data_IF_289124183202
#
_entry.id   IF_289124183202
#
_cell.length_a   1.000
_cell.length_b   1.000
_cell.length_c   1.000
_cell.angle_alpha   90.00
_cell.angle_beta   90.00
_cell.angle_gamma   90.00
#
_symmetry.space_group_name_H-M   'P 1'
#
loop_
_entity.id
_entity.type
_entity.pdbx_description
1 polymer ?
#
# COMPACT_ATOMS: atom_id res chain seq x y z
N UNK A 1 -0.11 -1.38 4.80
CA UNK A 1 -0.81 -0.28 4.28
C UNK A 1 -2.03 -0.60 5.50
N UNK A 2 -3.03 0.13 5.92
CA UNK A 2 -3.79 -0.01 6.86
C UNK A 2 -5.72 0.64 5.77
N UNK A 3 -5.14 1.26 5.15
CA UNK A 3 -6.82 2.06 4.32
C UNK A 3 -6.07 2.36 3.12
N UNK A 4 -7.17 1.98 1.80
CA UNK A 4 -7.12 2.34 0.76
C UNK A 4 -8.41 3.94 0.40
N UNK A 5 -7.92 4.34 -0.11
CA UNK A 5 -8.91 5.96 -0.84
C UNK A 5 -8.84 6.73 -2.26
N UNK A 6 -9.91 7.09 -2.31
CA UNK A 6 -10.04 7.43 -3.57
C UNK A 6 -8.90 7.82 -4.49
N UNK A 7 -8.03 8.56 -3.59
CA UNK A 7 -6.68 9.37 -4.09
C UNK A 7 -5.24 8.79 -3.28
N UNK A 8 -5.29 7.80 -2.40
CA UNK A 8 -4.06 6.73 -2.28
C UNK A 8 -4.35 6.12 -1.30
N UNK A 9 -2.96 5.77 -0.52
CA UNK A 9 -2.91 4.33 0.05
C UNK A 9 -2.07 5.41 1.57
N UNK A 10 -3.42 4.96 3.02
CA UNK A 10 -2.93 5.65 3.86
C UNK A 10 -2.34 4.35 4.98
N UNK A 11 -1.16 4.92 5.39
CA UNK A 11 -0.98 3.66 6.57
C UNK A 11 -0.02 4.70 7.65
N UNK A 12 0.11 3.96 9.12
CA UNK A 12 0.29 4.61 10.08
C UNK A 12 1.65 4.12 10.18
N UNK A 13 2.78 4.62 11.18
CA UNK A 13 3.75 3.99 11.63
C UNK A 13 4.76 5.45 13.00
N UNK A 14 5.30 4.94 13.50
CA UNK A 14 5.75 6.01 14.73
C UNK A 14 6.47 6.96 13.71
N UNK A 15 6.64 8.34 14.45
CA UNK A 15 6.86 9.76 13.84
C UNK A 15 8.47 9.91 14.60
N UNK A 16 8.66 8.77 15.52
CA UNK A 16 10.76 8.83 15.56
C UNK A 16 11.22 7.86 15.00
N UNK A 17 10.56 6.89 13.98
CA UNK A 17 10.76 6.42 13.61
C UNK A 17 12.43 6.84 12.27
N UNK A 18 12.85 6.06 12.04
CA UNK A 18 13.88 6.47 10.86
C UNK A 18 13.36 6.58 9.72
N UNK A 19 11.88 5.89 9.26
CA UNK A 19 11.40 6.28 8.08
C UNK A 19 10.63 7.20 8.32
N UNK A 20 10.34 7.90 9.20
CA UNK A 20 9.71 8.83 8.83
C UNK A 20 10.59 10.38 9.16
N UNK A 21 11.54 9.86 9.03
CA UNK A 21 12.49 10.95 9.40
C UNK A 21 13.48 11.13 7.79
N UNK A 22 13.43 10.16 6.85
CA UNK A 22 13.86 9.91 5.66
C UNK A 22 12.43 10.53 5.00
N UNK A 23 10.99 10.47 5.24
CA UNK A 23 9.83 11.30 4.65
C UNK A 23 9.81 12.60 4.70
N UNK A 24 10.64 12.79 6.22
CA UNK A 24 10.21 14.48 5.98
C UNK A 24 11.28 15.44 5.34
N UNK A 25 12.95 14.63 5.05
CA UNK A 25 13.66 14.88 4.40
C UNK A 25 13.44 14.63 2.74
N UNK A 26 12.79 14.01 2.15
CA UNK A 26 12.41 13.27 1.13
C UNK A 26 10.79 12.90 0.73
N UNK A 27 9.89 13.59 0.66
CA UNK A 27 8.27 13.00 0.76
C UNK A 27 8.09 12.46 -0.73
N UNK A 28 9.21 11.72 -0.70
CA UNK A 28 8.85 10.55 -2.13
C UNK A 28 9.02 9.03 -1.73
N UNK A 29 8.30 8.37 -2.24
CA UNK A 29 7.86 6.96 -1.96
C UNK A 29 7.51 6.26 -2.85
N UNK A 30 8.27 4.71 -2.56
CA UNK A 30 7.20 3.47 -3.19
C UNK A 30 6.66 2.61 -2.70
N UNK A 31 5.84 1.89 -2.63
CA UNK A 31 5.21 0.74 -2.17
C UNK A 31 5.58 -0.47 -2.78
N UNK A 32 5.86 -1.66 -2.75
CA UNK A 32 5.81 -2.42 -3.24
C UNK A 32 4.79 -4.01 -2.42
N UNK A 33 3.63 -4.33 -3.16
CA UNK A 33 2.92 -5.24 -2.43
C UNK A 33 2.93 -6.46 -3.37
N UNK A 34 3.28 -7.81 -2.82
CA UNK A 34 4.62 -8.99 -3.49
C UNK A 34 3.27 -10.40 -2.79
N UNK A 35 2.60 -11.02 -3.82
CA UNK A 35 2.23 -12.03 -3.84
C UNK A 35 2.45 -13.16 -4.27
N UNK A 36 3.28 -14.32 -3.95
CA UNK A 36 3.78 -15.73 -4.50
C UNK A 36 2.87 -16.56 -3.76
N UNK A 37 2.55 -17.26 -4.91
CA UNK A 37 1.23 -18.37 -3.94
C UNK A 37 1.54 -19.87 -4.92
N UNK A 38 1.26 -20.88 -4.83
CA UNK A 38 0.91 -22.26 -5.31
C UNK A 38 -0.31 -21.98 -6.14
N UNK A 39 -0.17 -22.37 -7.27
CA UNK A 39 -1.69 -22.52 -8.27
C UNK A 39 -1.50 -24.09 -9.19
N UNK A 40 -2.38 -24.05 -9.53
CA UNK A 40 -2.69 -25.10 -10.17
C UNK A 40 -1.92 -25.17 -11.37
N UNK A 41 -1.31 -23.74 -12.01
CA UNK A 41 -0.15 -24.43 -12.98
C UNK A 41 0.93 -25.49 -12.33
N UNK A 42 1.18 -25.92 -11.56
CA UNK A 42 2.50 -26.69 -10.84
C UNK A 42 3.72 -25.69 -10.62
N UNK A 43 3.72 -24.60 -9.95
CA UNK A 43 4.92 -24.07 -9.66
C UNK A 43 4.20 -22.53 -8.26
N UNK A 44 5.01 -21.76 -8.43
CA UNK A 44 5.11 -20.64 -7.58
C UNK A 44 4.21 -19.34 -8.64
N UNK A 45 3.66 -18.96 -9.03
CA UNK A 45 2.87 -17.54 -9.63
C UNK A 45 3.36 -16.72 -8.47
N UNK A 46 3.65 -15.18 -9.21
CA UNK A 46 3.77 -13.92 -8.64
C UNK A 46 2.62 -12.96 -9.26
N UNK A 47 2.12 -12.00 -8.01
CA UNK A 47 1.67 -11.01 -8.69
C UNK A 47 2.87 -9.61 -7.80
N UNK A 48 2.65 -8.80 -8.91
CA UNK A 48 3.27 -7.28 -7.61
C UNK A 48 2.54 -6.30 -8.41
N UNK A 49 2.39 -5.50 -7.38
CA UNK A 49 2.02 -4.07 -7.48
C UNK A 49 3.10 -3.14 -6.65
N UNK A 50 3.91 -2.33 -7.44
CA UNK A 50 4.36 -1.46 -7.38
C UNK A 50 4.05 0.36 -7.44
N UNK A 51 3.82 1.18 -6.33
CA UNK A 51 3.51 2.24 -6.19
C UNK A 51 4.45 3.11 -6.31
N UNK A 52 4.46 4.35 -7.21
CA UNK A 52 5.57 5.43 -6.68
C UNK A 52 4.83 6.70 -7.05
N UNK A 53 5.15 7.40 -5.79
CA UNK A 53 4.03 8.94 -5.75
C UNK A 53 5.20 9.85 -4.38
N UNK A 54 4.23 10.85 -4.17
CA UNK A 54 4.42 11.64 -2.93
C UNK A 54 3.82 11.27 -1.62
N UNK A 55 4.34 11.94 -0.51
CA UNK A 55 4.28 11.35 0.63
C UNK A 55 3.49 12.69 1.45
N UNK A 56 2.17 12.78 2.33
CA UNK A 56 2.08 13.12 2.86
C UNK A 56 1.53 13.18 4.72
N UNK A 57 2.09 13.73 5.53
CA UNK A 57 1.42 13.60 6.78
C UNK A 57 -0.20 14.15 6.64
N UNK A 58 -1.33 13.29 7.44
CA UNK A 58 -1.77 13.60 7.54
C UNK A 58 -2.49 13.66 8.89
N UNK A 59 -3.17 14.37 9.76
CA UNK A 59 -4.03 14.75 10.93
C UNK A 59 -4.36 13.68 11.23
N UNK A 60 -4.40 13.06 12.54
CA UNK A 60 -5.16 11.93 12.89
C UNK A 60 -6.66 12.05 12.93
N UNK A 61 -6.92 13.46 13.30
CA UNK A 61 -8.81 13.39 13.07
C UNK A 61 -9.24 12.97 12.07
N UNK A 62 -8.51 12.62 10.84
CA UNK A 62 -9.47 12.82 9.85
C UNK A 62 -9.45 11.05 9.30
N UNK A 63 -8.71 10.14 10.23
CA UNK A 63 -8.95 8.59 10.42
C UNK A 63 -8.47 7.84 11.33
N UNK A 64 -9.59 8.16 13.07
CA UNK A 64 -9.61 8.00 13.88
C UNK A 64 -9.87 6.72 13.85
N UNK A 65 -10.73 6.18 12.71
CA UNK A 65 -10.83 4.69 13.03
C UNK A 65 -9.48 3.76 12.41
N UNK A 66 -8.69 4.31 12.24
CA UNK A 66 -7.69 3.83 11.61
C UNK A 66 -6.83 3.02 13.53
N UNK A 67 -6.74 3.77 14.24
CA UNK A 67 -6.24 3.78 15.69
C UNK A 67 -7.36 2.80 16.39
N UNK A 68 -8.71 3.34 16.30
CA UNK A 68 -9.73 2.68 16.93
C UNK A 68 -10.55 1.13 16.94
N UNK A 69 -10.08 0.78 15.78
CA UNK A 69 -10.10 -0.74 14.98
C UNK A 69 -8.73 -1.75 15.33
N UNK A 70 -7.50 -0.97 15.98
CA UNK A 70 -6.29 -1.63 15.95
C UNK A 70 -6.36 -3.10 17.52
N UNK A 71 -5.84 -4.04 17.24
CA UNK A 71 -6.27 -5.46 17.96
C UNK A 71 -5.11 -4.46 19.39
N UNK A 72 -5.33 -5.17 20.58
CA UNK A 72 -4.87 -4.96 21.82
C UNK A 72 -3.06 -4.85 22.02
N UNK A 73 -3.10 -5.71 21.11
CA UNK A 73 -1.41 -6.01 20.90
C UNK A 73 -0.58 -4.77 19.84
N UNK A 74 -1.34 -4.66 19.15
CA UNK A 74 -0.77 -3.32 18.24
C UNK A 74 -1.03 -1.97 19.25
N UNK A 75 -2.21 -1.51 19.83
CA UNK A 75 -1.60 -0.39 21.08
C UNK A 75 -0.79 -0.83 22.02
N UNK A 76 -0.98 -1.61 22.54
CA UNK A 76 0.48 -1.87 23.36
C UNK A 76 1.54 -1.60 22.67
N UNK A 77 1.84 -2.34 21.58
CA UNK A 77 3.72 -1.95 21.26
C UNK A 77 3.73 -0.18 20.66
N UNK A 78 2.37 0.37 20.23
CA UNK A 78 2.61 1.60 19.80
C UNK A 78 3.27 2.60 21.51
N UNK A 79 2.55 2.57 22.38
CA UNK A 79 2.52 3.09 23.63
C UNK A 79 4.31 2.47 23.95
N UNK A 80 4.56 1.13 23.67
CA UNK A 80 5.68 0.53 24.58
C UNK A 80 7.22 0.58 23.82
N UNK A 81 6.85 0.41 22.36
CA UNK A 81 8.09 0.01 21.65
C UNK A 81 8.54 1.81 21.35
N UNK A 82 10.09 1.92 21.17
CA UNK A 82 10.53 2.64 20.20
C UNK A 82 11.14 2.16 18.93
N UNK A 83 10.48 2.60 18.00
CA UNK A 83 11.16 1.99 16.59
C UNK A 83 11.77 2.60 16.44
N UNK A 84 12.85 1.64 16.00
CA UNK A 84 14.08 2.04 15.49
C UNK A 84 15.21 2.46 16.61
N UNK A 85 15.06 2.29 17.87
CA UNK A 85 16.12 2.21 18.96
C UNK A 85 16.15 0.94 19.52
N UNK A 86 17.48 0.59 20.19
CA UNK A 86 17.94 -0.20 20.76
C UNK A 86 16.98 -1.05 21.81
N UNK A 87 16.93 -2.01 21.92
CA UNK A 87 16.19 -2.22 23.23
C UNK A 87 17.01 -3.45 23.59
N UNK A 88 16.42 -3.71 24.91
CA UNK A 88 16.87 -5.32 25.56
C UNK A 88 15.48 -6.26 25.82
N UNK A 89 15.50 -7.09 24.79
CA UNK A 89 14.41 -8.10 24.45
C UNK A 89 13.87 -8.78 25.34
N UNK A 90 13.91 -9.18 26.76
CA UNK A 90 13.52 -9.59 27.65
C UNK A 90 12.52 -8.48 28.85
N UNK A 91 13.02 -7.13 29.17
CA UNK A 91 12.90 -6.07 29.41
C UNK A 91 11.37 -5.88 28.62
N UNK A 92 11.48 -5.95 27.68
CA UNK A 92 10.28 -5.18 26.79
C UNK A 92 9.17 -6.45 26.64
N UNK A 93 9.60 -7.66 26.72
CA UNK A 93 8.68 -8.61 26.82
C UNK A 93 7.92 -8.36 27.73
N UNK A 94 8.50 -8.74 28.90
CA UNK A 94 8.46 -8.20 30.46
C UNK A 94 7.31 -7.30 30.15
N UNK A 95 7.76 -6.12 30.39
CA UNK A 95 6.61 -5.23 29.87
C UNK A 95 5.44 -5.13 29.56
N UNK A 96 5.86 -5.74 28.23
CA UNK A 96 4.38 -6.09 27.19
C UNK A 96 3.64 -7.02 28.41
N UNK A 97 4.04 -8.01 28.27
CA UNK A 97 2.72 -9.21 28.90
C UNK A 97 2.57 -8.70 30.11
N UNK A 98 3.05 -8.45 30.93
CA UNK A 98 2.45 -7.76 32.36
C UNK A 98 1.40 -6.39 31.51
N UNK A 99 1.15 -5.57 31.07
CA UNK A 99 0.13 -4.68 30.56
C UNK A 99 -0.62 -5.40 29.80
N UNK A 100 -0.55 -6.12 28.89
CA UNK A 100 -1.11 -7.17 28.27
C UNK A 100 -2.03 -8.35 29.24
N UNK A 101 -1.37 -9.06 30.05
CA UNK A 101 -2.23 -9.48 31.37
C UNK A 101 -3.34 -8.61 32.24
N UNK A 102 -2.71 -7.37 32.30
CA UNK A 102 -3.60 -6.40 33.12
C UNK A 102 -5.12 -6.04 32.47
N UNK A 103 -4.69 -5.75 30.81
CA UNK A 103 -5.69 -5.36 30.40
C UNK A 103 -6.95 -6.48 29.95
N UNK A 104 -6.01 -7.78 30.08
CA UNK A 104 -7.37 -9.32 29.95
C UNK A 104 -7.85 -9.02 31.14
N UNK A 105 -7.11 -8.89 32.37
CA UNK A 105 -7.96 -8.98 33.62
C UNK A 105 -9.07 -8.05 34.47
N UNK A 106 -8.87 -6.62 33.70
CA UNK A 106 -9.47 -5.39 34.16
C UNK A 106 -10.34 -5.12 33.15
N UNK A 107 -9.59 -5.19 31.91
CA UNK A 107 -10.09 -4.58 30.34
C UNK A 107 -9.42 -3.17 29.95
N UNK A 108 -9.43 -2.97 29.15
CA UNK A 108 -8.46 -1.82 27.97
C UNK A 108 -8.53 -0.53 28.59
N UNK A 109 -7.33 0.20 29.75
CA UNK A 109 -7.68 1.39 30.23
C UNK A 109 -7.64 2.70 28.93
N UNK A 110 -8.70 3.37 29.52
CA UNK A 110 -8.90 4.57 28.31
C UNK A 110 -7.62 5.06 27.83
N UNK A 111 -6.70 5.28 28.57
CA UNK A 111 -4.79 5.68 28.27
C UNK A 111 -4.96 5.02 26.92
N UNK A 112 -4.97 3.69 27.11
CA UNK A 112 -4.49 2.80 25.72
C UNK A 112 -5.67 2.82 24.49
N UNK A 113 -6.77 3.57 24.37
CA UNK A 113 -7.43 3.90 23.34
C UNK A 113 -7.29 5.33 23.22
N UNK A 114 -6.43 5.74 23.09
CA UNK A 114 -5.70 6.95 22.56
C UNK A 114 -4.87 6.74 22.22
N UNK A 115 -4.24 7.42 20.63
CA UNK A 115 -3.43 7.48 20.27
C UNK A 115 -1.78 8.11 20.97
N UNK A 116 -0.49 7.49 20.83
CA UNK A 116 0.49 7.64 21.87
C UNK A 116 0.69 9.17 20.39
N UNK A 117 1.03 10.18 21.68
CA UNK A 117 1.93 11.25 20.77
C UNK A 117 2.40 10.98 19.06
N UNK A 118 3.28 10.24 19.29
CA UNK A 118 4.49 9.85 17.73
C UNK A 118 3.55 9.01 17.30
N UNK A 119 2.19 8.72 17.16
CA UNK A 119 1.30 8.06 16.22
C UNK A 119 0.98 8.92 15.13
N UNK A 120 1.32 8.60 14.02
CA UNK A 120 1.41 9.14 12.86
C UNK A 120 0.77 8.75 11.63
N UNK A 121 -0.28 9.39 10.65
CA UNK A 121 -0.74 8.56 9.55
C UNK A 121 -0.20 9.19 8.48
N UNK A 122 0.57 8.49 7.50
CA UNK A 122 0.50 9.11 5.81
C UNK A 122 -0.21 8.91 4.71
N UNK A 123 -0.21 9.64 4.07
CA UNK A 123 -0.99 9.41 2.58
C UNK A 123 0.17 9.05 1.62
N UNK A 124 0.15 8.05 0.93
CA UNK A 124 0.97 8.04 -0.67
C UNK A 124 -0.32 8.57 -1.21
N UNK A 125 0.18 9.53 -2.32
CA UNK A 125 -0.45 10.01 -3.63
C UNK A 125 0.27 9.38 -4.72
N UNK A 126 -0.47 7.96 -5.41
CA UNK A 126 -0.02 7.71 -6.82
C UNK A 126 0.65 8.14 -7.71
N UNK A 127 2.03 8.25 -8.27
CA UNK A 127 2.27 8.89 -9.48
C UNK A 127 2.23 8.25 -10.72
N UNK A 128 3.31 6.73 -10.49
CA UNK A 128 3.05 5.74 -10.87
C UNK A 128 2.66 4.64 -10.42
N UNK A 129 1.95 3.56 -11.28
CA UNK A 129 1.23 1.85 -10.30
C UNK A 129 1.75 1.23 -11.95
N UNK A 130 2.48 -0.05 -11.31
CA UNK A 130 3.08 -0.93 -11.87
C UNK A 130 2.82 -2.11 -11.65
N UNK A 131 2.01 -2.60 -12.23
CA UNK A 131 1.10 -3.97 -11.85
C UNK A 131 2.25 -5.36 -12.88
N UNK A 132 2.38 -6.01 -12.03
CA UNK A 132 2.92 -7.05 -12.78
C UNK A 132 2.69 -8.58 -12.32
N UNK A 133 1.97 -9.23 -13.28
CA UNK A 133 1.82 -10.98 -13.27
C UNK A 133 2.39 -12.03 -13.77
N UNK A 134 3.31 -13.09 -13.30
CA UNK A 134 3.85 -14.09 -14.06
C UNK A 134 3.22 -15.46 -13.21
N UNK A 135 3.56 -16.12 -14.17
CA UNK A 135 3.02 -17.83 -13.96
C UNK A 135 4.48 -18.76 -14.51
N UNK A 136 4.76 -19.76 -13.69
CA UNK A 136 5.76 -20.24 -13.84
C UNK A 136 6.28 -20.34 -15.21
N UNK A 137 5.71 -21.03 -16.42
CA UNK A 137 6.30 -21.15 -17.60
C UNK A 137 5.87 -20.60 -18.70
N UNK A 138 5.54 -18.83 -18.40
CA UNK A 138 4.97 -18.01 -19.39
C UNK A 138 6.06 -16.51 -18.80
N UNK A 139 5.97 -15.97 -20.00
CA UNK A 139 6.71 -14.38 -20.00
C UNK A 139 5.32 -13.79 -18.76
N UNK A 140 5.80 -13.15 -18.29
CA UNK A 140 5.38 -12.29 -17.33
C UNK A 140 4.61 -10.98 -17.69
N UNK A 141 3.03 -10.66 -17.52
CA UNK A 141 2.50 -9.94 -17.79
C UNK A 141 2.78 -8.59 -17.32
N UNK A 142 2.88 -6.94 -17.44
CA UNK A 142 3.16 -6.04 -17.23
C UNK A 142 2.03 -4.87 -17.43
N UNK A 143 1.76 -4.12 -17.02
CA UNK A 143 1.18 -3.12 -17.31
C UNK A 143 1.48 -2.05 -16.06
N UNK A 144 1.59 -0.81 -16.63
CA UNK A 144 2.06 0.45 -16.09
C UNK A 144 0.96 1.70 -16.72
N UNK A 145 0.51 2.19 -15.14
CA UNK A 145 -0.16 4.04 -15.16
C UNK A 145 0.39 4.21 -14.52
N UNK A 146 0.51 5.50 -15.27
CA UNK A 146 0.65 6.85 -14.78
C UNK A 146 0.02 8.26 -14.94
N UNK A 147 0.09 9.11 -13.88
CA UNK A 147 -0.17 10.51 -14.12
C UNK A 147 0.00 11.43 -14.97
N UNK A 148 -1.03 11.79 -15.73
CA UNK A 148 -0.23 12.89 -16.97
C UNK A 148 -0.06 14.24 -17.03
N UNK A 149 -0.05 14.78 -15.68
CA UNK A 149 -0.02 16.13 -15.23
C UNK A 149 1.15 16.36 -14.46
N UNK A 150 1.58 15.21 -14.30
CA UNK A 150 3.42 15.65 -13.73
C UNK A 150 4.56 15.51 -14.61
N UNK A 151 5.27 15.75 -14.72
CA UNK A 151 6.81 15.79 -15.70
C UNK A 151 7.51 14.79 -14.58
N UNK A 152 8.19 14.23 -15.53
CA UNK A 152 9.04 13.03 -15.23
C UNK A 152 9.95 13.21 -14.52
N UNK A 153 10.61 12.99 -13.08
CA UNK A 153 11.81 12.97 -12.48
C UNK A 153 12.46 12.09 -12.95
N UNK A 154 11.98 11.40 -12.97
CA UNK A 154 13.40 10.15 -13.51
C UNK A 154 13.19 9.05 -15.27
N UNK A 155 13.98 9.50 -15.74
CA UNK A 155 14.54 9.78 -17.24
C UNK A 155 13.89 7.80 -17.57
N UNK A 156 12.83 7.27 -18.63
CA UNK A 156 12.48 6.20 -19.00
C UNK A 156 13.33 5.88 -19.82
N UNK A 157 14.62 4.60 -19.09
CA UNK A 157 15.44 4.02 -19.85
C UNK A 157 14.84 2.56 -20.44
N UNK A 158 13.58 2.50 -19.97
CA UNK A 158 13.26 1.35 -20.85
C UNK A 158 11.75 1.00 -21.35
N UNK A 159 10.55 2.35 -21.42
CA UNK A 159 9.24 1.58 -22.02
C UNK A 159 9.01 2.22 -23.00
N UNK A 160 9.32 0.98 -24.35
CA UNK A 160 8.19 1.56 -25.80
C UNK A 160 7.11 1.85 -25.20
N UNK A 161 7.03 3.40 -25.53
CA UNK A 161 5.28 3.27 -26.02
C UNK A 161 4.82 3.00 -27.35
N UNK A 162 3.89 1.86 -26.88
CA UNK A 162 3.11 1.03 -28.43
C UNK A 162 1.89 2.56 -28.38
N UNK A 163 1.76 3.12 -29.39
CA UNK A 163 0.77 4.05 -29.86
C UNK A 163 -0.25 3.47 -30.74
N UNK A 164 -0.81 2.69 -30.32
CA UNK A 164 -2.07 1.58 -30.86
C UNK A 164 -3.25 2.48 -31.99
N UNK A 165 -3.18 2.89 -32.87
CA UNK A 165 -3.90 3.62 -34.02
C UNK A 165 -4.75 2.93 -34.24
N UNK A 166 -5.85 1.75 -33.70
CA UNK A 166 -6.56 1.19 -33.36
C UNK A 166 -7.54 1.38 -32.56
N UNK A 167 -9.10 2.13 -32.84
CA UNK A 167 -10.02 1.97 -31.72
C UNK A 167 -10.64 0.87 -31.97
N UNK A 168 -10.20 -0.07 -30.84
CA UNK A 168 -11.73 -1.33 -30.54
C UNK A 168 -13.07 -0.67 -30.05
N UNK A 169 -14.07 -1.02 -30.71
CA UNK A 169 -15.15 -0.68 -30.84
C UNK A 169 -15.46 -2.05 -29.27
N UNK A 170 -15.55 -1.36 -27.98
CA UNK A 170 -16.23 -2.06 -26.93
C UNK A 170 -15.97 -1.09 -25.34
N UNK A 171 -17.14 -0.18 -25.29
CA UNK A 171 -17.43 0.53 -24.29
C UNK A 171 -17.88 -0.27 -23.25
N UNK A 172 -17.22 -0.32 -21.65
CA UNK A 172 -18.09 -0.54 -20.50
C UNK A 172 -16.94 -1.19 -19.43
N UNK A 173 -15.65 -0.89 -19.51
CA UNK A 173 -15.20 -1.40 -18.01
C UNK A 173 -13.66 -0.84 -18.08
N UNK A 174 -13.06 -0.31 -18.85
CA UNK A 174 -11.87 0.68 -18.78
C UNK A 174 -12.41 1.85 -17.78
N UNK A 175 -13.45 2.40 -17.68
CA UNK A 175 -14.07 3.50 -16.92
C UNK A 175 -14.15 3.03 -15.34
N UNK A 176 -14.45 1.94 -14.84
CA UNK A 176 -14.54 1.52 -13.36
C UNK A 176 -12.52 1.39 -12.63
N UNK A 177 -11.38 1.21 -13.00
CA UNK A 177 -10.33 1.79 -12.89
C UNK A 177 -10.22 3.03 -12.87
N UNK A 178 -10.47 3.87 -13.72
CA UNK A 178 -10.03 5.13 -14.13
C UNK A 178 -11.29 5.98 -12.57
N UNK A 179 -12.06 5.37 -12.32
CA UNK A 179 -13.50 5.82 -11.30
C UNK A 179 -12.52 6.06 -9.86
N UNK A 180 -12.10 4.64 -10.04
CA UNK A 180 -11.43 4.24 -8.86
C UNK A 180 -10.62 5.12 -8.01
N UNK A 181 -9.71 5.65 -9.37
CA UNK A 181 -8.56 7.22 -9.27
C UNK A 181 -9.10 8.09 -10.19
N UNK A 182 -9.97 8.78 -9.77
CA UNK A 182 -10.25 10.06 -10.51
C UNK A 182 -9.21 10.63 -10.89
N UNK A 183 -8.15 10.51 -10.89
CA UNK A 183 -7.09 11.79 -10.81
C UNK A 183 -5.96 11.50 -12.61
N UNK A 184 -6.47 10.78 -13.21
CA UNK A 184 -6.37 10.67 -14.45
C UNK A 184 -5.01 10.28 -15.01
N UNK A 185 -5.09 9.24 -14.58
CA UNK A 185 -3.86 7.76 -14.48
C UNK A 185 -3.98 7.38 -15.84
N UNK A 186 -3.20 7.49 -16.79
CA UNK A 186 -3.07 6.06 -18.25
C UNK A 186 -2.24 5.46 -18.18
N UNK A 187 -2.37 4.52 -19.10
CA UNK A 187 -2.20 3.28 -19.64
C UNK A 187 -0.71 4.07 -20.24
N UNK A 188 0.45 3.73 -19.60
CA UNK A 188 1.39 3.84 -20.81
C UNK A 188 2.48 2.76 -21.34
N UNK A 189 2.12 1.29 -20.72
CA UNK A 189 2.85 -0.14 -21.54
C UNK A 189 1.65 -1.24 -20.71
N UNK A 190 1.44 -1.47 -21.94
CA UNK A 190 1.01 -3.06 -21.89
C UNK A 190 1.33 -4.04 -22.71
N UNK A 191 2.00 -5.59 -23.16
CA UNK A 191 2.40 -6.37 -23.69
C UNK A 191 1.31 -6.76 -24.27
N UNK A 192 1.34 -7.24 -25.92
CA UNK A 192 -0.02 -7.40 -26.71
C UNK A 192 -0.23 -8.49 -26.68
N UNK A 193 -0.39 -9.54 -25.22
CA UNK A 193 -1.33 -10.43 -24.86
C UNK A 193 -2.20 -9.60 -24.35
N UNK A 194 -2.94 -10.05 -24.58
CA UNK A 194 -4.78 -9.49 -23.70
C UNK A 194 -4.49 -9.44 -22.22
N UNK A 195 -4.50 -8.40 -21.86
CA UNK A 195 -4.71 -8.06 -20.41
C UNK A 195 -6.34 -7.63 -20.85
N UNK A 196 -7.04 -8.90 -20.40
CA UNK A 196 -8.43 -8.52 -20.72
C UNK A 196 -9.33 -8.07 -19.55
N UNK A 197 -10.29 -6.91 -19.54
CA UNK A 197 -10.55 -6.33 -18.35
C UNK A 197 -11.35 -7.22 -17.22
N UNK A 198 -11.61 -8.49 -17.82
CA UNK A 198 -12.20 -9.27 -16.45
C UNK A 198 -10.92 -9.67 -15.43
N UNK A 199 -9.61 -10.08 -16.14
CA UNK A 199 -8.37 -10.32 -15.17
C UNK A 199 -7.64 -8.86 -14.45
N UNK A 200 -8.26 -7.56 -14.65
CA UNK A 200 -8.54 -6.07 -13.82
C UNK A 200 -9.66 -6.06 -12.91
N UNK A 201 -11.10 -6.44 -13.24
CA UNK A 201 -12.27 -6.77 -12.41
C UNK A 201 -11.79 -8.22 -11.32
N UNK A 202 -11.26 -9.16 -11.85
CA UNK A 202 -10.86 -9.85 -10.57
C UNK A 202 -10.07 -9.73 -10.03
N UNK A 203 -9.61 -8.87 -10.46
CA UNK A 203 -8.15 -8.22 -9.55
C UNK A 203 -8.39 -7.43 -7.86
N UNK A 204 -9.32 -6.35 -8.30
CA UNK A 204 -10.20 -5.52 -7.55
C UNK A 204 -10.88 -6.13 -6.59
N UNK A 205 -11.50 -7.22 -7.31
CA UNK A 205 -13.24 -8.13 -6.79
C UNK A 205 -11.97 -8.88 -5.21
N UNK A 206 -11.08 -9.46 -5.30
CA UNK A 206 -11.05 -10.82 -5.00
C UNK A 206 -9.90 -10.19 -3.45
N UNK A 207 -9.45 -9.63 -3.32
CA UNK A 207 -8.43 -9.22 -1.97
C UNK A 207 -8.69 -8.34 -1.50
N UNK A 208 -9.27 -7.26 -1.25
CA UNK A 208 -9.11 -6.55 -0.36
C UNK A 208 -10.00 -6.54 1.44
N UNK A 209 -10.01 -8.05 1.55
CA UNK A 209 -10.96 -8.34 2.84
C UNK A 209 -9.84 -9.18 3.20
N UNK A 210 -8.30 -8.67 3.86
CA UNK A 210 -8.02 -9.41 4.63
C UNK A 210 -7.28 -8.25 5.85
#
# INVERSE_FOLDING_TARGET
MRKLVDDGFIFMTDKRSKKSFDIELCPRVALTFLWMYASDSQGIDAQQVRVEGTITELPFQQHPEIFENEPLFCMLRANICRQGEYVEWSELKEAHDKIYKQCVEEGIPDKLKEPPNHYVLYKVEPEMMDFYLATNSTIGDRVVFRRTDQPHLIPDRALKTHSSGDEPNGHDGIDDLERTFKNGLKIVTGTEQGVTEKALKEWCHYHVYA
#
